data_IF_430507706671
#
_entry.id   IF_430507706671
#
_cell.length_a   1.000
_cell.length_b   1.000
_cell.length_c   1.000
_cell.angle_alpha   90.00
_cell.angle_beta   90.00
_cell.angle_gamma   90.00
#
_symmetry.space_group_name_H-M   'P 1'
#
loop_
_entity.id
_entity.type
_entity.pdbx_description
1 polymer ?
#
# COMPACT_ATOMS: atom_id res chain seq x y z
N UNK A 1 18.13 39.06 31.38
CA UNK A 1 17.17 38.69 29.74
C UNK A 1 17.55 37.78 29.39
N UNK A 2 16.78 36.87 29.77
CA UNK A 2 16.25 35.42 29.45
C UNK A 2 16.14 35.49 27.97
N UNK A 3 16.79 34.90 27.06
CA UNK A 3 16.63 34.62 25.66
C UNK A 3 15.81 33.50 25.99
N UNK A 4 14.28 33.54 25.58
CA UNK A 4 13.34 32.01 25.12
C UNK A 4 13.75 31.60 24.21
N UNK A 5 14.62 30.25 23.94
CA UNK A 5 14.72 29.84 22.59
C UNK A 5 13.15 29.32 22.21
N UNK A 6 12.68 29.55 21.42
CA UNK A 6 11.47 28.82 20.95
C UNK A 6 11.77 27.43 20.11
N UNK A 7 11.69 26.67 21.12
CA UNK A 7 11.22 24.96 20.44
C UNK A 7 10.70 25.42 19.61
N UNK A 8 10.03 25.21 18.27
CA UNK A 8 9.02 24.93 17.81
C UNK A 8 8.21 23.54 17.84
N UNK A 9 7.32 23.13 18.00
CA UNK A 9 7.06 21.81 18.13
C UNK A 9 7.51 20.60 17.32
N UNK A 10 8.60 20.00 18.34
CA UNK A 10 8.59 18.78 17.62
C UNK A 10 7.74 18.24 17.38
N UNK A 11 7.29 17.55 16.25
CA UNK A 11 6.14 16.19 16.06
C UNK A 11 6.50 15.16 16.68
N UNK A 12 6.60 14.89 17.80
CA UNK A 12 6.82 13.65 18.46
C UNK A 12 6.38 12.59 17.92
N UNK A 13 7.13 11.41 18.58
CA UNK A 13 7.26 10.27 16.80
C UNK A 13 5.56 9.56 17.77
N UNK A 14 5.10 9.99 18.83
CA UNK A 14 3.68 9.56 18.76
C UNK A 14 2.73 10.54 17.93
N UNK A 15 2.65 11.28 17.52
CA UNK A 15 1.55 11.89 16.34
C UNK A 15 2.03 11.62 15.10
N UNK A 16 3.24 11.29 14.59
CA UNK A 16 3.71 10.49 13.59
C UNK A 16 2.63 9.12 13.33
N UNK A 17 3.39 8.56 14.09
CA UNK A 17 2.47 7.14 15.04
C UNK A 17 1.21 7.29 14.35
N UNK A 18 0.33 8.24 15.03
CA UNK A 18 -1.22 8.04 15.34
C UNK A 18 -1.86 8.52 14.03
N UNK A 19 -1.17 9.21 13.22
CA UNK A 19 -1.33 9.45 12.25
C UNK A 19 -1.36 8.19 10.67
N UNK A 20 -0.52 7.97 10.75
CA UNK A 20 0.01 6.43 10.59
C UNK A 20 -1.15 5.38 10.72
N UNK A 21 -1.42 5.17 11.80
CA UNK A 21 -2.25 4.05 12.36
C UNK A 21 -4.35 4.70 11.91
N UNK A 22 -4.17 6.70 12.00
CA UNK A 22 -5.53 6.64 11.02
C UNK A 22 -5.56 6.71 9.84
N UNK A 23 -4.36 6.70 9.06
CA UNK A 23 -4.22 6.29 7.50
C UNK A 23 -4.82 4.96 7.57
N UNK A 24 -4.25 3.78 7.87
CA UNK A 24 -4.43 2.57 7.77
C UNK A 24 -5.90 2.26 8.24
N UNK A 25 -6.64 2.34 9.05
CA UNK A 25 -8.12 2.30 9.52
C UNK A 25 -8.72 3.53 8.08
N UNK A 26 -8.21 4.28 7.76
CA UNK A 26 -9.21 5.00 6.65
C UNK A 26 -9.07 3.70 5.24
N UNK A 27 -7.79 3.20 5.02
CA UNK A 27 -7.77 2.24 3.78
C UNK A 27 -8.78 1.32 4.00
N UNK A 28 -8.31 0.43 5.37
CA UNK A 28 -9.35 -0.48 5.42
C UNK A 28 -11.09 -0.01 5.43
N UNK A 29 -11.70 1.01 5.56
CA UNK A 29 -12.73 1.68 5.32
C UNK A 29 -12.83 1.72 3.70
N UNK A 30 -11.89 2.52 3.09
CA UNK A 30 -11.96 2.84 1.72
C UNK A 30 -11.89 1.49 0.93
N UNK A 31 -11.06 0.56 1.25
CA UNK A 31 -10.70 -0.52 0.30
C UNK A 31 -12.11 -1.44 0.44
N UNK A 32 -12.73 -1.51 1.91
CA UNK A 32 -13.73 -2.35 2.12
C UNK A 32 -15.19 -2.04 0.85
N UNK A 33 -15.33 -0.20 1.24
CA UNK A 33 -16.28 0.48 0.06
C UNK A 33 -16.03 0.11 -1.07
N UNK A 34 -15.00 0.38 -1.66
CA UNK A 34 -14.27 0.12 -2.95
C UNK A 34 -14.74 -1.25 -3.55
N UNK A 35 -14.56 -2.74 -2.38
CA UNK A 35 -15.27 -4.02 -2.66
C UNK A 35 -16.33 -3.88 -2.49
N UNK A 36 -17.03 -3.44 -1.64
CA UNK A 36 -18.97 -3.73 -1.83
C UNK A 36 -19.43 -3.03 -3.42
N UNK A 37 -18.61 -1.60 -4.06
CA UNK A 37 -19.28 -1.11 -4.72
C UNK A 37 -18.63 -1.62 -6.02
N UNK A 38 -17.34 -2.30 -6.69
CA UNK A 38 -16.91 -3.37 -7.16
C UNK A 38 -17.87 -4.70 -7.23
N UNK A 39 -18.22 -5.52 -6.51
CA UNK A 39 -19.39 -6.37 -6.04
C UNK A 39 -20.79 -6.00 -6.75
N UNK A 40 -21.06 -4.55 -6.64
CA UNK A 40 -22.56 -4.39 -6.86
C UNK A 40 -22.32 -4.21 -8.76
N UNK A 41 -21.23 -3.87 -9.32
CA UNK A 41 -20.73 -4.26 -10.81
C UNK A 41 -21.17 -5.19 -11.26
N UNK A 42 -20.46 -5.82 -10.82
CA UNK A 42 -20.04 -7.21 -10.47
C UNK A 42 -22.28 -7.98 -10.54
N UNK A 43 -22.66 -8.29 -9.71
CA UNK A 43 -23.65 -8.20 -9.30
C UNK A 43 -25.00 -7.82 -10.32
N UNK A 44 -25.26 -6.54 -10.68
CA UNK A 44 -26.06 -6.02 -11.35
C UNK A 44 -25.98 -6.76 -13.08
N UNK A 45 -24.83 -7.69 -13.12
CA UNK A 45 -24.27 -7.95 -14.89
C UNK A 45 -24.29 -7.28 -15.32
N UNK A 46 -24.09 -5.76 -15.14
CA UNK A 46 -24.18 -4.91 -16.10
C UNK A 46 -22.98 -4.54 -16.95
N UNK A 47 -21.62 -5.30 -15.73
CA UNK A 47 -20.55 -5.21 -16.52
C UNK A 47 -19.56 -5.84 -15.84
N UNK A 48 -19.33 -7.01 -16.70
CA UNK A 48 -18.16 -8.50 -16.33
C UNK A 48 -17.16 -8.08 -16.17
N UNK A 49 -16.42 -6.74 -16.26
CA UNK A 49 -14.85 -6.83 -16.62
C UNK A 49 -14.08 -6.81 -16.17
N UNK A 50 -13.70 -7.43 -14.79
CA UNK A 50 -12.85 -7.37 -14.02
C UNK A 50 -11.21 -7.02 -14.18
N UNK A 51 -10.94 -7.37 -15.53
CA UNK A 51 -9.33 -7.27 -15.81
C UNK A 51 -9.69 -5.19 -16.43
N UNK A 52 -10.60 -5.14 -17.25
CA UNK A 52 -10.77 -3.19 -17.11
C UNK A 52 -10.82 -2.77 -16.07
N UNK A 53 -11.64 -2.97 -15.38
CA UNK A 53 -11.80 -2.27 -13.90
C UNK A 53 -10.01 -2.39 -12.95
N UNK A 54 -9.11 -3.27 -13.08
CA UNK A 54 -7.92 -3.43 -12.53
C UNK A 54 -7.11 -2.21 -13.35
N UNK A 55 -7.12 -2.35 -14.56
CA UNK A 55 -6.11 -1.21 -15.77
C UNK A 55 -6.70 0.19 -15.31
N UNK A 56 -8.29 0.08 -15.49
CA UNK A 56 -8.48 1.63 -14.79
C UNK A 56 -7.95 2.28 -13.29
N UNK A 57 -8.12 1.14 -12.34
CA UNK A 57 -7.93 1.32 -10.81
C UNK A 57 -6.29 1.64 -11.21
N UNK A 58 -5.35 0.77 -11.64
CA UNK A 58 -3.96 1.00 -12.09
C UNK A 58 -3.65 1.92 -12.92
N UNK A 59 -4.24 2.39 -14.06
CA UNK A 59 -3.73 3.86 -14.70
C UNK A 59 -4.16 5.07 -13.90
N UNK A 60 -5.15 5.74 -13.17
CA UNK A 60 -5.15 6.33 -12.33
C UNK A 60 -3.93 6.93 -11.17
N UNK A 61 -3.11 6.25 -11.28
CA UNK A 61 -1.68 6.11 -10.21
C UNK A 61 -0.78 7.44 -11.68
N UNK A 62 -1.35 7.48 -12.62
CA UNK A 62 -0.73 8.40 -13.44
C UNK A 62 -0.98 9.90 -13.03
N UNK A 63 -1.86 10.01 -12.40
CA UNK A 63 -2.53 11.27 -12.30
C UNK A 63 -2.01 12.10 -11.83
N UNK A 64 -1.64 11.70 -10.40
CA UNK A 64 -0.69 12.50 -9.59
C UNK A 64 1.23 12.83 -10.71
N UNK A 65 1.76 12.24 -11.30
CA UNK A 65 2.78 12.60 -12.19
C UNK A 65 1.93 13.60 -13.13
N UNK A 66 0.38 13.55 -13.50
CA UNK A 66 0.23 14.42 -14.64
C UNK A 66 0.27 15.59 -13.92
N UNK A 67 -0.08 15.69 -12.99
CA UNK A 67 -0.65 17.30 -12.26
C UNK A 67 0.87 17.55 -12.15
N UNK A 68 2.02 16.73 -11.65
CA UNK A 68 3.19 17.36 -11.59
C UNK A 68 3.84 18.12 -12.96
N UNK A 69 3.55 16.86 -13.98
CA UNK A 69 4.02 18.00 -15.66
C UNK A 69 3.46 18.78 -15.56
N UNK A 70 1.91 18.82 -15.46
CA UNK A 70 1.44 19.86 -16.54
C UNK A 70 1.23 21.33 -15.61
N UNK A 71 1.38 21.29 -14.05
CA UNK A 71 1.83 22.32 -13.49
C UNK A 71 3.13 23.10 -13.60
N UNK A 72 3.91 22.07 -14.09
CA UNK A 72 5.80 22.71 -14.33
C UNK A 72 5.34 22.91 -15.94
N UNK A 73 4.92 22.35 -16.58
CA UNK A 73 4.67 23.00 -18.09
C UNK A 73 3.62 24.50 -18.17
N UNK A 74 2.85 24.31 -17.15
CA UNK A 74 2.04 25.51 -16.70
C UNK A 74 3.10 27.11 -16.38
N UNK A 75 3.86 26.77 -15.67
CA UNK A 75 4.79 27.23 -14.93
C UNK A 75 5.60 27.97 -16.18
N UNK A 76 6.54 26.96 -16.99
CA UNK A 76 7.46 27.02 -18.29
C UNK A 76 6.70 28.10 -19.17
N UNK A 77 5.23 27.70 -19.62
CA UNK A 77 4.41 28.33 -20.22
C UNK A 77 4.23 29.74 -19.86
N UNK A 78 3.89 29.85 -18.65
CA UNK A 78 3.81 31.48 -17.91
C UNK A 78 4.66 32.22 -18.05
N UNK A 79 6.06 31.35 -17.89
CA UNK A 79 7.68 32.42 -18.03
C UNK A 79 8.34 32.68 -19.80
N UNK A 80 7.41 31.89 -20.72
CA UNK A 80 7.68 32.42 -21.98
C UNK A 80 8.88 31.07 -22.46
N UNK A 81 9.38 30.01 -21.32
CA UNK A 81 10.47 29.70 -21.58
C UNK A 81 10.50 28.51 -22.54
N UNK A 82 9.08 27.61 -23.08
CA UNK A 82 8.84 26.46 -23.81
C UNK A 82 10.05 26.02 -24.74
N UNK A 83 10.66 26.97 -24.85
CA UNK A 83 11.82 26.87 -26.23
C UNK A 83 12.95 26.25 -25.50
N UNK A 84 13.15 25.99 -23.84
CA UNK A 84 14.36 25.07 -22.98
C UNK A 84 14.13 24.09 -23.02
N UNK A 85 12.69 22.98 -23.57
CA UNK A 85 12.39 21.99 -23.35
C UNK A 85 12.80 21.04 -25.12
N UNK A 86 13.56 21.43 -25.13
CA UNK A 86 13.92 20.02 -26.55
C UNK A 86 14.23 18.55 -26.67
N UNK A 87 13.80 18.26 -25.40
CA UNK A 87 13.94 16.85 -25.18
C UNK A 87 12.87 16.52 -23.82
N UNK A 88 12.62 15.10 -24.17
CA UNK A 88 12.00 14.97 -22.64
C UNK A 88 13.08 14.16 -21.65
N UNK A 89 14.21 14.31 -22.12
CA UNK A 89 15.36 13.85 -21.31
C UNK A 89 15.73 15.23 -20.58
N UNK A 90 15.85 17.02 -21.00
CA UNK A 90 15.90 18.13 -20.36
C UNK A 90 14.68 18.75 -19.33
N UNK A 91 13.11 17.72 -20.27
CA UNK A 91 12.37 18.11 -19.04
C UNK A 91 12.31 17.02 -17.76
N UNK A 92 13.10 15.69 -17.53
CA UNK A 92 13.62 14.80 -16.64
C UNK A 92 14.81 15.61 -16.24
N UNK A 93 15.34 15.99 -16.64
CA UNK A 93 16.90 16.53 -15.58
C UNK A 93 16.41 17.77 -14.85
N UNK A 94 15.61 18.47 -15.43
CA UNK A 94 14.95 19.53 -14.85
C UNK A 94 13.71 19.31 -13.21
N UNK A 95 13.13 18.14 -13.56
CA UNK A 95 12.83 17.28 -12.26
C UNK A 95 13.54 17.27 -11.34
N UNK A 96 14.55 16.92 -11.60
CA UNK A 96 16.13 16.43 -10.85
C UNK A 96 16.88 17.39 -10.02
N UNK A 97 16.58 18.70 -11.12
CA UNK A 97 17.73 19.95 -10.80
C UNK A 97 16.95 20.43 -8.93
N UNK A 98 15.45 20.82 -9.35
CA UNK A 98 14.64 21.72 -8.41
C UNK A 98 14.28 21.09 -7.35
N UNK A 99 14.19 20.10 -7.02
CA UNK A 99 13.63 19.43 -6.28
C UNK A 99 14.42 19.99 -4.63
N UNK A 100 15.96 19.72 -4.98
CA UNK A 100 16.55 20.41 -3.53
C UNK A 100 16.46 21.58 -3.25
N UNK A 101 15.48 22.61 -3.41
CA UNK A 101 15.37 24.16 -3.49
C UNK A 101 13.78 24.41 -2.88
N UNK A 102 12.73 23.39 -2.62
CA UNK A 102 11.82 24.06 -2.48
C UNK A 102 11.32 24.28 -0.84
N UNK A 103 11.66 23.63 0.03
CA UNK A 103 11.66 23.85 1.84
C UNK A 103 11.77 24.91 2.52
N UNK A 104 12.65 25.82 2.06
CA UNK A 104 12.95 27.33 2.54
C UNK A 104 12.41 27.93 2.32
N UNK A 105 11.20 28.81 3.30
CA UNK A 105 10.41 30.07 3.04
C UNK A 105 11.42 31.08 3.11
N UNK A 106 12.08 31.71 2.14
CA UNK A 106 12.85 32.74 1.63
C UNK A 106 11.97 33.80 2.62
N UNK A 107 12.19 34.31 3.56
CA UNK A 107 12.08 35.22 4.53
C UNK A 107 13.12 36.45 4.68
N UNK A 108 13.29 37.13 3.92
CA UNK A 108 13.72 38.18 3.65
C UNK A 108 14.63 38.26 4.70
N UNK A 109 16.22 38.84 4.44
CA UNK A 109 17.00 39.58 4.78
C UNK A 109 17.66 39.49 3.90
N UNK A 110 18.53 40.99 4.00
CA UNK A 110 19.63 41.36 2.80
C UNK A 110 20.78 41.84 3.97
N UNK A 111 21.59 40.77 3.66
CA UNK A 111 23.06 41.33 4.20
C UNK A 111 24.19 40.33 3.80
N UNK A 112 25.27 40.72 2.85
CA UNK A 112 26.27 40.27 3.05
C UNK A 112 26.70 38.96 2.04
N UNK A 113 27.22 39.60 1.03
CA UNK A 113 28.27 38.22 -0.28
C UNK A 113 28.98 37.76 0.56
N UNK A 114 29.87 38.04 1.40
CA UNK A 114 31.17 37.61 2.26
C UNK A 114 30.93 35.99 2.69
N UNK A 115 29.83 35.26 2.84
CA UNK A 115 29.66 34.27 3.31
C UNK A 115 29.53 33.20 2.77
N UNK A 116 29.56 33.38 1.54
CA UNK A 116 29.48 32.43 0.39
C UNK A 116 30.65 31.23 0.15
N UNK A 117 31.82 30.94 0.52
CA UNK A 117 32.89 30.64 0.76
C UNK A 117 33.25 28.87 1.77
N UNK A 118 32.58 29.65 2.58
CA UNK A 118 33.11 28.53 3.99
C UNK A 118 31.96 27.14 4.53
N UNK A 119 30.60 27.45 3.68
CA UNK A 119 29.67 26.66 3.86
C UNK A 119 29.29 25.45 2.60
N UNK A 120 30.96 24.97 2.31
CA UNK A 120 30.78 24.27 0.98
C UNK A 120 31.11 22.75 1.16
N UNK A 121 31.39 22.35 2.44
CA UNK A 121 31.53 20.48 3.12
C UNK A 121 31.12 20.20 3.90
N UNK A 122 29.74 20.84 4.21
CA UNK A 122 29.18 20.19 5.51
C UNK A 122 27.67 19.99 5.56
N UNK A 123 27.17 19.72 4.04
CA UNK A 123 26.03 19.38 3.77
C UNK A 123 25.59 18.33 2.85
N UNK A 124 25.85 17.20 2.82
CA UNK A 124 25.56 15.97 1.88
C UNK A 124 24.97 14.77 2.61
N UNK A 125 24.12 14.75 3.66
CA UNK A 125 23.61 13.92 4.12
C UNK A 125 21.56 13.81 3.34
N UNK A 126 21.11 14.71 2.87
CA UNK A 126 19.57 14.45 2.58
C UNK A 126 19.30 15.16 1.04
N UNK A 127 20.05 14.45 0.00
CA UNK A 127 19.40 14.52 -1.40
C UNK A 127 18.57 13.80 -1.53
N UNK A 128 16.92 14.39 -2.11
CA UNK A 128 16.21 13.79 -2.46
C UNK A 128 16.81 12.72 -3.89
N UNK A 129 16.02 11.12 -3.70
CA UNK A 129 16.53 10.37 -4.91
C UNK A 129 17.04 10.46 -5.74
N UNK A 130 17.34 10.82 -6.91
CA UNK A 130 16.79 11.28 -7.94
C UNK A 130 15.85 10.80 -9.08
N UNK A 131 15.54 11.10 -10.49
CA UNK A 131 14.64 10.37 -11.44
C UNK A 131 14.82 8.89 -11.68
N UNK A 132 16.08 8.90 -12.06
CA UNK A 132 16.34 7.78 -12.46
C UNK A 132 16.38 6.66 -11.30
N UNK A 133 17.37 6.78 -10.25
CA UNK A 133 16.99 5.92 -9.62
C UNK A 133 15.55 5.77 -8.87
N UNK A 134 14.91 7.20 -8.36
CA UNK A 134 13.55 6.55 -8.15
C UNK A 134 12.57 5.82 -9.21
N UNK A 135 12.63 6.43 -10.28
CA UNK A 135 12.63 5.07 -11.86
C UNK A 135 12.61 3.65 -11.53
N UNK A 136 14.30 3.34 -11.32
CA UNK A 136 14.57 1.92 -11.53
C UNK A 136 13.63 1.51 -9.78
N UNK A 137 13.69 2.12 -9.02
CA UNK A 137 12.76 1.56 -7.71
C UNK A 137 11.08 1.27 -7.82
N UNK A 138 10.36 2.36 -8.44
CA UNK A 138 9.35 2.27 -9.06
C UNK A 138 9.01 1.05 -9.75
N UNK A 139 9.94 0.79 -10.81
CA UNK A 139 9.76 -0.63 -11.64
C UNK A 139 10.00 -1.94 -11.09
N UNK A 140 11.17 -1.94 -9.84
CA UNK A 140 11.17 -3.41 -9.31
C UNK A 140 9.77 -3.79 -8.53
N UNK A 141 9.34 -2.40 -7.58
CA UNK A 141 8.36 -2.52 -7.12
C UNK A 141 7.17 -2.77 -8.02
N UNK A 142 6.76 -2.26 -9.07
CA UNK A 142 5.55 -2.78 -9.90
C UNK A 142 5.95 -4.28 -10.45
N UNK A 143 7.48 -4.72 -10.85
CA UNK A 143 7.12 -6.26 -11.20
C UNK A 143 6.38 -6.78 -10.05
N UNK A 144 7.22 -6.42 -8.78
CA UNK A 144 6.55 -7.61 -7.95
C UNK A 144 5.32 -7.48 -7.46
N UNK A 145 4.69 -6.31 -7.49
CA UNK A 145 2.86 -5.78 -7.28
C UNK A 145 2.07 -6.28 -8.76
N UNK A 146 2.75 -6.43 -9.90
CA UNK A 146 2.23 -7.02 -10.66
C UNK A 146 1.87 -8.63 -10.56
N UNK A 147 2.94 -9.25 -10.48
CA UNK A 147 3.44 -10.19 -9.98
C UNK A 147 2.08 -11.08 -9.02
N UNK A 148 2.54 -10.38 -7.90
CA UNK A 148 1.64 -10.75 -6.72
C UNK A 148 0.32 -10.91 -6.70
N UNK A 149 -0.67 -9.77 -7.69
CA UNK A 149 -1.93 -9.43 -8.06
C UNK A 149 -2.06 -10.55 -9.02
N UNK A 150 -1.32 -10.87 -9.78
CA UNK A 150 -1.72 -11.83 -10.91
C UNK A 150 -1.84 -13.35 -9.87
N UNK A 151 -0.54 -13.93 -9.56
CA UNK A 151 -1.21 -15.28 -8.87
C UNK A 151 -2.65 -15.23 -7.78
N UNK A 152 -2.52 -13.91 -6.99
CA UNK A 152 -3.67 -13.44 -6.44
C UNK A 152 -5.42 -13.94 -6.89
N UNK A 153 -5.31 -13.55 -7.94
CA UNK A 153 -6.41 -13.59 -9.17
C UNK A 153 -6.33 -14.84 -9.77
N UNK A 154 -5.25 -15.78 -10.19
CA UNK A 154 -5.38 -17.02 -11.20
C UNK A 154 -5.24 -17.71 -10.18
N UNK A 155 -5.59 -17.61 -8.58
CA UNK A 155 -5.63 -18.95 -8.06
C UNK A 155 -7.09 -19.04 -7.62
N UNK A 156 -7.79 -18.37 -8.07
CA UNK A 156 -9.35 -18.54 -7.87
C UNK A 156 -9.85 -19.34 -9.14
N UNK A 157 -9.31 -19.41 -10.59
CA UNK A 157 -9.85 -20.38 -11.41
C UNK A 157 -9.65 -21.47 -10.78
N UNK A 158 -8.66 -21.86 -9.59
CA UNK A 158 -8.32 -23.04 -9.35
C UNK A 158 -8.74 -23.56 -7.69
N UNK A 159 -8.76 -23.02 -7.14
CA UNK A 159 -9.22 -22.95 -5.56
C UNK A 159 -10.52 -21.71 -5.42
N UNK A 160 -11.08 -21.73 -3.92
CA UNK A 160 -12.07 -21.70 -3.40
C UNK A 160 -11.79 -19.85 -2.89
N UNK A 161 -12.97 -19.09 -2.52
CA UNK A 161 -13.01 -18.19 -2.21
C UNK A 161 -12.32 -18.14 -1.01
N UNK A 162 -12.68 -18.92 -0.01
CA UNK A 162 -12.53 -19.13 1.53
C UNK A 162 -11.24 -19.28 1.31
N UNK A 163 -10.31 -20.48 0.77
CA UNK A 163 -9.03 -21.28 1.04
C UNK A 163 -8.68 -19.86 0.39
N UNK A 164 -8.51 -19.34 -0.36
CA UNK A 164 -7.38 -17.73 -0.59
C UNK A 164 -7.60 -16.89 0.68
N UNK A 165 -8.48 -16.78 0.91
CA UNK A 165 -8.56 -16.14 1.61
C UNK A 165 -7.95 -15.84 2.86
N UNK A 166 -7.55 -17.53 3.29
CA UNK A 166 -6.69 -17.89 4.28
C UNK A 166 -5.47 -17.79 3.88
N UNK A 167 -4.91 -18.32 2.59
CA UNK A 167 -3.81 -18.69 2.19
C UNK A 167 -3.34 -17.00 1.62
N UNK A 168 -3.55 -16.24 0.95
CA UNK A 168 -3.21 -14.72 1.34
C UNK A 168 -2.88 -13.82 2.51
N UNK A 169 -3.95 -14.18 3.72
CA UNK A 169 -4.12 -13.88 4.76
C UNK A 169 -2.39 -14.07 5.70
N UNK A 170 -1.88 -15.31 4.60
CA UNK A 170 -0.80 -15.86 5.58
C UNK A 170 0.79 -14.94 4.94
N UNK A 171 0.34 -13.86 4.21
CA UNK A 171 1.13 -12.29 4.05
C UNK A 171 1.74 -12.05 4.77
N UNK A 172 1.06 -11.81 6.29
CA UNK A 172 1.51 -11.27 7.93
C UNK A 172 2.89 -12.25 8.20
N UNK A 173 2.55 -13.47 7.93
CA UNK A 173 3.65 -14.77 8.62
C UNK A 173 4.93 -14.04 7.62
N UNK A 174 4.99 -13.79 5.95
CA UNK A 174 5.69 -13.82 5.32
C UNK A 174 6.21 -12.32 5.97
N UNK A 175 5.46 -11.04 5.79
CA UNK A 175 6.16 -10.07 6.03
C UNK A 175 6.79 -9.51 6.88
N UNK A 176 6.77 -10.84 8.33
CA UNK A 176 7.56 -10.44 9.70
C UNK A 176 8.86 -11.33 9.51
N UNK A 177 8.67 -12.76 8.34
CA UNK A 177 10.03 -13.37 8.36
C UNK A 177 10.83 -12.56 7.52
N UNK A 178 10.68 -12.14 6.58
CA UNK A 178 11.19 -11.20 5.46
C UNK A 178 11.45 -9.40 6.12
N UNK A 179 10.32 -9.32 7.23
CA UNK A 179 11.00 -8.16 7.69
C UNK A 179 12.34 -8.45 8.34
N UNK A 180 12.08 -9.24 9.26
CA UNK A 180 13.56 -9.63 10.40
C UNK A 180 14.48 -10.21 9.53
N UNK A 181 14.74 -10.39 8.40
CA UNK A 181 15.98 -11.13 7.59
C UNK A 181 16.42 -9.87 6.82
N UNK A 182 15.90 -8.89 6.33
CA UNK A 182 16.48 -7.47 5.55
C UNK A 182 16.68 -6.40 7.15
N UNK A 183 16.10 -6.52 8.29
CA UNK A 183 16.21 -5.68 9.32
C UNK A 183 14.94 -4.57 9.72
N UNK A 184 14.45 -4.49 9.05
CA UNK A 184 12.75 -2.95 8.67
C UNK A 184 12.26 -3.71 10.31
N UNK A 185 11.74 -4.58 10.47
CA UNK A 185 11.44 -5.03 11.78
C UNK A 185 12.28 -6.03 12.97
N UNK A 186 11.82 -5.82 14.04
CA UNK A 186 12.76 -6.65 15.12
C UNK A 186 11.52 -7.67 15.17
N UNK A 187 12.23 -9.24 15.10
CA UNK A 187 11.73 -10.09 15.88
C UNK A 187 11.04 -10.48 16.79
N UNK A 188 9.98 -10.63 17.46
CA UNK A 188 9.67 -10.59 18.79
C UNK A 188 8.63 -11.67 18.90
N UNK A 189 8.77 -12.56 19.83
CA UNK A 189 7.55 -13.75 20.17
C UNK A 189 6.02 -13.28 19.72
N UNK A 190 6.07 -11.96 20.58
CA UNK A 190 4.92 -11.37 20.78
C UNK A 190 4.26 -10.83 19.66
N UNK A 191 5.09 -10.69 18.76
CA UNK A 191 4.67 -10.35 16.98
C UNK A 191 3.97 -11.25 16.43
N UNK A 192 4.83 -12.79 16.69
CA UNK A 192 4.76 -14.25 16.09
C UNK A 192 3.16 -14.51 16.77
N UNK A 193 3.11 -14.31 18.15
CA UNK A 193 1.71 -14.76 18.99
C UNK A 193 0.61 -13.76 18.03
N UNK A 194 0.91 -12.93 17.81
CA UNK A 194 0.16 -11.59 17.00
C UNK A 194 -0.43 -12.15 15.52
N UNK A 195 0.26 -12.32 14.87
CA UNK A 195 -0.15 -12.72 13.54
C UNK A 195 -0.73 -14.08 13.08
N UNK A 196 -0.34 -15.33 14.26
CA UNK A 196 -0.75 -16.77 14.18
C UNK A 196 -2.09 -15.99 15.18
N UNK A 197 -2.07 -14.96 15.84
CA UNK A 197 -4.06 -14.91 15.97
C UNK A 197 -4.71 -14.30 15.03
N UNK A 198 -4.22 -13.66 14.32
CA UNK A 198 -4.87 -12.91 13.07
C UNK A 198 -5.28 -13.73 12.15
N UNK A 199 -4.58 -14.50 11.71
CA UNK A 199 -4.76 -16.00 11.02
C UNK A 199 -5.51 -16.76 11.67
N UNK A 200 -5.61 -17.05 13.01
CA UNK A 200 -6.75 -18.17 13.47
C UNK A 200 -7.79 -17.61 13.55
N UNK A 201 -8.41 -16.11 13.50
CA UNK A 201 -9.15 -15.52 13.71
C UNK A 201 -9.97 -15.56 11.74
N UNK A 202 -9.08 -15.20 11.17
CA UNK A 202 -9.28 -15.39 9.26
C UNK A 202 -9.76 -16.58 9.29
N UNK A 203 -9.18 -18.03 9.96
CA UNK A 203 -9.84 -19.12 9.32
C UNK A 203 -11.26 -19.22 10.07
N UNK A 204 -11.38 -18.75 11.16
CA UNK A 204 -12.38 -19.50 12.18
C UNK A 204 -14.18 -18.31 11.52
N UNK A 205 -13.60 -17.18 10.97
CA UNK A 205 -14.52 -16.04 9.96
C UNK A 205 -14.27 -16.81 8.37
N UNK A 206 -13.43 -17.21 7.74
CA UNK A 206 -13.52 -18.16 6.46
C UNK A 206 -14.47 -19.09 6.81
N UNK A 207 -14.36 -20.33 7.77
CA UNK A 207 -14.97 -21.39 7.97
C UNK A 207 -16.04 -21.10 8.15
N UNK A 208 -17.09 -20.04 9.06
CA UNK A 208 -18.53 -19.28 8.80
C UNK A 208 -18.76 -18.95 7.43
N UNK A 209 -18.39 -18.34 6.85
CA UNK A 209 -18.50 -17.75 5.64
C UNK A 209 -18.84 -19.12 4.36
N UNK A 210 -17.75 -20.10 4.19
CA UNK A 210 -18.28 -21.16 3.96
C UNK A 210 -19.56 -22.22 4.43
N UNK A 211 -20.11 -21.84 5.46
CA UNK A 211 -20.91 -22.91 6.13
C UNK A 211 -22.46 -21.70 6.09
N UNK A 212 -22.44 -20.93 5.51
CA UNK A 212 -23.47 -19.66 5.15
C UNK A 212 -24.01 -20.00 3.96
N UNK A 213 -23.32 -20.55 3.11
CA UNK A 213 -23.78 -20.56 1.57
C UNK A 213 -24.51 -21.90 1.50
N UNK A 214 -24.74 -22.77 2.56
CA UNK A 214 -25.71 -23.49 2.41
C UNK A 214 -27.07 -23.51 2.69
N UNK A 215 -27.66 -22.58 2.13
CA UNK A 215 -29.72 -22.81 1.70
C UNK A 215 -30.04 -23.74 1.11
N UNK A 216 -30.56 -24.41 1.67
CA UNK A 216 -31.43 -25.90 1.49
C UNK A 216 -31.90 -25.75 -0.37
N UNK A 217 -31.05 -26.88 -1.14
CA UNK A 217 -31.72 -27.33 -2.11
C UNK A 217 -33.12 -26.66 -2.41
N UNK A 218 -33.38 -25.59 -3.22
CA UNK A 218 -34.62 -25.59 -3.61
C UNK A 218 -34.49 -27.08 -4.78
N UNK A 219 -35.41 -27.91 -4.56
CA UNK A 219 -35.78 -29.27 -5.44
C UNK A 219 -36.52 -28.44 -6.88
N UNK A 220 -35.05 -29.30 -7.37
CA UNK A 220 -34.84 -29.11 -8.94
C UNK A 220 -33.64 -29.84 -9.25
N UNK A 221 -34.44 -30.82 -9.98
CA UNK A 221 -33.52 -32.20 -10.48
C UNK A 221 -32.25 -32.00 -11.55
N UNK A 222 -31.92 -30.98 -11.07
CA UNK A 222 -30.61 -30.89 -12.04
C UNK A 222 -29.20 -30.70 -10.94
N UNK A 223 -28.88 -31.00 -10.62
CA UNK A 223 -27.84 -31.43 -9.76
C UNK A 223 -26.52 -30.51 -10.19
N UNK A 224 -26.57 -29.36 -9.33
CA UNK A 224 -25.32 -28.31 -9.55
C UNK A 224 -24.06 -28.67 -8.95
N UNK A 225 -23.64 -29.58 -10.11
CA UNK A 225 -22.11 -30.30 -9.75
C UNK A 225 -21.30 -29.42 -9.93
N UNK A 226 -21.12 -28.59 -8.78
CA UNK A 226 -19.40 -28.35 -9.15
C UNK A 226 -18.43 -29.23 -9.48
N UNK A 227 -18.35 -28.76 -10.83
CA UNK A 227 -17.22 -29.80 -11.54
C UNK A 227 -15.87 -29.99 -10.71
N UNK A 228 -15.46 -30.95 -10.08
CA UNK A 228 -14.95 -31.95 -9.75
C UNK A 228 -13.47 -31.47 -10.39
N UNK A 229 -12.82 -30.20 -9.99
CA UNK A 229 -11.71 -30.27 -9.60
C UNK A 229 -10.65 -31.39 -9.26
N UNK A 230 -9.36 -31.60 -9.79
CA UNK A 230 -8.97 -32.62 -9.44
C UNK A 230 -8.22 -31.92 -8.52
N UNK A 231 -7.92 -33.09 -7.33
CA UNK A 231 -6.71 -32.71 -6.09
C UNK A 231 -5.92 -31.38 -6.56
N UNK A 232 -4.56 -31.81 -7.67
CA UNK A 232 -3.94 -31.35 -8.30
C UNK A 232 -4.52 -29.95 -8.86
N UNK A 233 -5.74 -29.45 -9.14
CA UNK A 233 -5.88 -28.54 -9.52
C UNK A 233 -5.90 -27.53 -8.39
N UNK A 234 -6.70 -28.12 -7.46
CA UNK A 234 -6.83 -27.35 -6.15
C UNK A 234 -5.57 -27.04 -5.33
N UNK A 235 -4.63 -28.23 -5.10
CA UNK A 235 -3.53 -27.90 -5.16
C UNK A 235 -2.65 -26.74 -5.45
N UNK A 236 -2.85 -26.54 -6.87
CA UNK A 236 -2.01 -26.15 -7.70
C UNK A 236 -2.71 -24.10 -7.40
N UNK A 237 -4.21 -23.93 -7.48
CA UNK A 237 -4.43 -22.72 -7.08
C UNK A 237 -3.93 -22.03 -5.74
N UNK A 238 -4.08 -23.04 -4.41
CA UNK A 238 -3.70 -23.13 -2.89
C UNK A 238 -2.08 -22.49 -2.83
N UNK A 239 -1.40 -23.35 -3.87
CA UNK A 239 0.11 -22.94 -4.33
C UNK A 239 0.63 -21.66 -5.10
N UNK A 240 -0.23 -20.90 -6.09
CA UNK A 240 -0.54 -19.76 -6.25
C UNK A 240 -1.09 -18.69 -5.34
N UNK A 241 -2.38 -19.28 -4.71
CA UNK A 241 -2.49 -18.29 -3.26
C UNK A 241 -1.21 -17.99 -2.33
N UNK A 242 -0.93 -19.05 -2.08
CA UNK A 242 0.75 -18.62 -1.48
C UNK A 242 1.31 -18.22 -1.53
N UNK A 243 2.11 -18.44 -3.29
CA UNK A 243 3.03 -17.60 -3.52
C UNK A 243 2.55 -16.11 -3.72
N UNK A 244 1.60 -15.80 -3.79
CA UNK A 244 0.75 -14.09 -4.45
C UNK A 244 0.90 -13.82 -2.91
N UNK A 245 0.59 -14.38 -1.21
CA UNK A 245 1.06 -14.02 -0.06
C UNK A 245 2.65 -13.36 -0.10
N UNK A 246 3.07 -14.82 -0.19
CA UNK A 246 4.76 -14.31 -0.05
C UNK A 246 5.25 -13.10 -0.93
N UNK A 247 4.74 -13.08 -1.99
CA UNK A 247 5.20 -11.62 -3.07
C UNK A 247 4.67 -10.66 -2.12
N UNK A 248 3.59 -10.65 -1.42
CA UNK A 248 2.88 -9.50 -0.80
C UNK A 248 3.79 -8.96 0.48
N UNK A 249 4.35 -9.98 1.10
CA UNK A 249 5.09 -9.82 2.05
C UNK A 249 6.83 -9.00 1.94
N UNK A 250 6.97 -9.72 0.12
CA UNK A 250 7.96 -9.45 0.07
C UNK A 250 8.34 -7.88 -0.49
N UNK A 251 6.88 -7.25 -1.43
CA UNK A 251 7.12 -6.41 -2.03
C UNK A 251 6.98 -5.16 -1.32
N UNK A 252 5.69 -5.42 0.21
CA UNK A 252 5.78 -4.42 1.07
C UNK A 252 7.30 -3.92 2.03
N UNK A 253 7.82 -4.79 2.06
CA UNK A 253 9.16 -4.58 3.20
C UNK A 253 10.33 -4.09 2.19
N UNK A 254 10.11 -4.81 0.85
CA UNK A 254 10.72 -3.71 -0.39
C UNK A 254 10.42 -2.22 -0.22
N UNK A 255 9.24 -2.21 -0.39
CA UNK A 255 9.27 -0.45 -0.45
C UNK A 255 9.60 -0.01 0.92
N UNK A 256 8.99 -0.55 1.88
CA UNK A 256 9.74 0.27 2.82
C UNK A 256 11.49 0.18 3.28
N UNK A 257 11.82 -0.35 2.93
CA UNK A 257 13.40 -0.48 2.69
C UNK A 257 13.99 0.60 1.16
N UNK A 258 13.31 0.82 0.68
CA UNK A 258 13.75 1.43 -0.67
C UNK A 258 13.47 3.14 -0.17
N UNK A 259 12.40 2.93 0.31
CA UNK A 259 11.68 4.24 0.76
C UNK A 259 12.51 5.36 2.17
N UNK A 260 12.71 4.20 2.59
CA UNK A 260 12.78 4.69 4.22
C UNK A 260 12.51 5.37 4.71
N UNK A 261 13.05 6.99 4.57
CA UNK A 261 12.23 8.23 5.01
C UNK A 261 11.88 8.62 3.96
N UNK A 262 10.34 8.95 3.97
CA UNK A 262 9.14 9.30 3.13
C UNK A 262 9.72 10.90 2.57
N UNK A 263 10.56 12.11 3.63
CA UNK A 263 11.67 12.78 2.63
C UNK A 263 12.37 12.76 1.89
N UNK A 264 12.65 11.39 1.85
CA UNK A 264 14.30 11.14 0.65
C UNK A 264 13.81 10.55 -0.91
N UNK A 265 12.23 9.83 -0.78
CA UNK A 265 11.61 9.70 -1.88
C UNK A 265 10.49 10.86 -2.29
N UNK A 266 10.21 11.66 -3.37
CA UNK A 266 9.21 11.82 -3.86
C UNK A 266 8.01 11.09 -3.84
N UNK A 267 7.60 10.75 -2.94
CA UNK A 267 5.96 9.97 -2.83
C UNK A 267 5.02 10.00 -4.61
N UNK A 268 4.97 10.89 -4.70
CA UNK A 268 4.39 11.33 -6.06
C UNK A 268 4.87 10.97 -7.02
N UNK A 269 5.99 11.35 -7.20
CA UNK A 269 6.67 10.52 -8.89
C UNK A 269 6.48 8.99 -8.49
N UNK A 270 6.85 8.22 -7.38
CA UNK A 270 7.44 7.68 -7.09
C UNK A 270 5.88 6.32 -7.40
N UNK A 271 4.43 6.95 -6.96
CA UNK A 271 3.68 6.25 -7.49
C UNK A 271 3.29 6.31 -8.67
N UNK A 272 3.38 7.95 -9.29
CA UNK A 272 3.06 8.51 -10.82
C UNK A 272 4.17 7.58 -11.95
N UNK A 273 5.35 7.35 -11.13
CA UNK A 273 5.98 6.17 -12.48
C UNK A 273 5.61 4.73 -11.86
N UNK A 274 5.09 4.04 -11.25
CA UNK A 274 4.25 2.42 -10.39
C UNK A 274 2.76 2.97 -11.62
N UNK A 275 2.05 3.86 -11.65
CA UNK A 275 0.95 3.98 -12.27
C UNK A 275 1.47 3.72 -13.70
N UNK A 276 2.40 4.63 -14.87
CA UNK A 276 2.86 4.28 -15.82
C UNK A 276 2.94 3.11 -16.02
N UNK A 277 4.51 2.41 -15.13
CA UNK A 277 4.52 1.14 -15.43
C UNK A 277 3.68 -0.02 -15.76
N UNK A 278 2.56 -0.09 -14.59
CA UNK A 278 1.05 -0.69 -14.33
C UNK A 278 0.53 -0.85 -16.06
N UNK A 279 0.15 0.35 -16.09
CA UNK A 279 -0.37 1.12 -17.75
C UNK A 279 0.25 0.30 -18.84
N UNK A 280 1.65 0.46 -18.62
CA UNK A 280 2.44 -0.23 -19.96
C UNK A 280 2.68 -1.97 -19.60
N UNK A 281 3.06 -2.40 -18.64
CA UNK A 281 2.98 -3.90 -18.33
C UNK A 281 1.72 -4.59 -18.18
N UNK A 282 0.37 -4.09 -17.98
CA UNK A 282 -1.17 -4.38 -18.34
C UNK A 282 -1.84 -4.23 -19.35
N UNK A 283 -0.90 -3.46 -20.38
CA UNK A 283 -1.67 -3.37 -21.79
C UNK A 283 -2.03 -4.44 -22.65
N UNK A 284 -0.45 -5.37 -22.47
CA UNK A 284 -0.63 -6.59 -23.47
C UNK A 284 -1.41 -7.87 -23.08
N UNK A 285 -2.12 -7.59 -21.79
CA UNK A 285 -3.25 -8.12 -20.84
C UNK A 285 -4.32 -8.25 -21.90
N UNK A 286 -4.55 -6.66 -22.23
CA UNK A 286 -6.06 -6.87 -22.81
C UNK A 286 -5.74 -7.40 -24.24
N UNK A 287 -5.06 -7.74 -25.04
CA UNK A 287 -4.53 -8.33 -26.30
C UNK A 287 -5.04 -9.96 -25.66
N UNK A 288 -4.50 -10.55 -25.07
CA UNK A 288 -4.50 -11.67 -24.70
C UNK A 288 -5.67 -12.26 -24.22
N UNK A 289 -6.22 -11.41 -23.45
CA UNK A 289 -8.08 -11.35 -23.27
C UNK A 289 -8.62 -12.22 -24.08
N UNK A 290 -8.55 -10.82 -24.78
CA UNK A 290 -9.37 -10.34 -26.27
C UNK A 290 -9.43 -11.59 -26.99
N UNK A 291 -8.30 -12.05 -27.39
CA UNK A 291 -7.59 -13.13 -28.19
C UNK A 291 -8.21 -14.53 -27.39
N UNK A 292 -7.83 -14.90 -26.18
CA UNK A 292 -8.66 -16.12 -25.32
C UNK A 292 -9.97 -15.71 -25.15
N UNK A 293 -10.80 -14.87 -25.71
CA UNK A 293 -12.20 -15.21 -24.97
C UNK A 293 -12.80 -15.14 -23.72
N UNK A 294 -11.34 -14.94 -22.93
CA UNK A 294 -12.10 -14.58 -21.59
C UNK A 294 -12.35 -13.60 -21.48
N UNK A 295 -11.97 -12.56 -21.75
CA UNK A 295 -13.03 -10.88 -21.30
C UNK A 295 -12.33 -10.35 -22.34
N UNK A 296 -13.53 -10.09 -23.57
CA UNK A 296 -13.29 -9.90 -24.73
C UNK A 296 -13.72 -8.23 -24.28
N UNK A 297 -12.45 -7.25 -24.90
CA UNK A 297 -12.76 -6.07 -24.87
C UNK A 297 -14.13 -4.87 -24.85
N UNK A 298 -14.90 -4.83 -24.27
CA UNK A 298 -15.89 -3.76 -24.59
C UNK A 298 -16.08 -2.75 -23.28
N UNK A 299 -15.81 -1.51 -23.61
CA UNK A 299 -16.33 -0.62 -23.16
C UNK A 299 -17.45 -0.70 -22.28
N UNK A 300 -17.71 0.13 -21.27
CA UNK A 300 -18.84 0.53 -20.47
C UNK A 300 -19.76 1.38 -21.24
N UNK A 301 -21.07 0.80 -22.01
CA UNK A 301 -21.63 1.13 -22.45
C UNK A 301 -22.85 2.41 -22.06
N UNK A 302 -23.18 2.13 -20.61
CA UNK A 302 -23.93 3.04 -19.98
C UNK A 302 -23.07 4.03 -19.06
N UNK A 303 -23.28 5.55 -18.76
CA UNK A 303 -22.82 6.53 -18.05
C UNK A 303 -22.97 6.31 -16.83
N UNK A 304 -23.61 5.37 -16.21
CA UNK A 304 -24.10 5.16 -14.54
C UNK A 304 -22.44 4.28 -14.38
N UNK A 305 -22.44 2.82 -15.13
CA UNK A 305 -21.23 2.34 -15.23
C UNK A 305 -19.77 3.18 -15.17
N UNK A 306 -19.63 4.08 -16.01
CA UNK A 306 -18.48 4.73 -16.08
C UNK A 306 -18.55 5.66 -14.66
N UNK A 307 -19.29 6.25 -14.40
CA UNK A 307 -19.32 7.10 -12.86
C UNK A 307 -18.67 6.18 -11.85
N UNK A 308 -19.38 5.25 -11.54
CA UNK A 308 -18.96 4.02 -10.32
C UNK A 308 -17.52 3.22 -10.32
N UNK A 309 -17.04 3.15 -11.72
CA UNK A 309 -15.70 2.83 -12.20
C UNK A 309 -14.40 4.08 -11.65
N UNK A 310 -15.20 5.17 -12.14
CA UNK A 310 -14.47 6.56 -12.04
C UNK A 310 -14.58 6.52 -10.20
N UNK A 311 -15.21 6.36 -10.15
CA UNK A 311 -15.18 6.94 -8.61
C UNK A 311 -14.37 5.86 -7.55
N UNK A 312 -14.57 4.17 -8.25
CA UNK A 312 -13.95 3.33 -7.55
C UNK A 312 -12.45 3.81 -7.97
N UNK A 313 -12.33 4.35 -8.82
CA UNK A 313 -10.98 4.13 -9.10
C UNK A 313 -10.11 5.67 -8.63
N UNK A 314 -10.97 6.16 -8.29
CA UNK A 314 -10.44 6.97 -7.43
C UNK A 314 -10.44 6.99 -6.58
N UNK A 315 -11.79 6.46 -5.34
CA UNK A 315 -10.92 5.65 -3.97
C UNK A 315 -9.93 5.19 -4.35
N UNK A 316 -9.93 4.22 -4.78
CA UNK A 316 -8.52 2.86 -4.65
C UNK A 316 -7.26 3.68 -5.00
N UNK A 317 -6.97 5.00 -6.07
CA UNK A 317 -5.91 5.94 -5.90
C UNK A 317 -5.74 6.62 -4.43
N UNK A 318 -6.40 7.14 -3.35
CA UNK A 318 -6.56 7.96 -2.67
C UNK A 318 -6.05 6.72 -1.40
N UNK A 319 -6.71 5.25 -1.49
CA UNK A 319 -6.67 4.27 -0.23
C UNK A 319 -5.38 3.78 -0.53
N UNK A 320 -4.54 3.43 -1.80
CA UNK A 320 -3.38 3.18 -1.93
C UNK A 320 -1.85 3.92 -1.77
N UNK A 321 -2.13 5.01 -2.08
CA UNK A 321 -1.55 6.13 -1.29
C UNK A 321 -1.27 6.04 0.27
N UNK A 322 -2.67 6.37 0.78
CA UNK A 322 -2.68 6.37 1.91
C UNK A 322 -2.12 4.62 3.08
N UNK A 323 -1.99 3.81 1.80
CA UNK A 323 -1.74 2.96 3.00
C UNK A 323 -0.07 2.65 2.48
N UNK A 324 0.45 3.20 1.85
CA UNK A 324 1.80 3.28 1.43
C UNK A 324 2.36 4.39 2.73
N UNK A 325 1.52 5.61 3.08
CA UNK A 325 2.18 6.47 3.93
C UNK A 325 1.83 5.78 5.33
N UNK A 326 0.55 5.02 5.24
CA UNK A 326 0.62 3.76 6.67
C UNK A 326 1.61 3.40 7.07
N UNK A 327 2.38 2.69 6.12
CA UNK A 327 3.64 1.43 5.75
C UNK A 327 4.28 2.49 6.59
N UNK A 328 4.53 3.40 5.89
CA UNK A 328 6.10 4.32 5.74
C UNK A 328 6.05 5.42 7.49
N UNK A 329 5.10 5.27 8.14
CA UNK A 329 5.15 5.80 9.57
C UNK A 329 4.86 4.68 10.37
N UNK A 330 4.04 3.60 10.16
CA UNK A 330 4.09 2.37 11.20
C UNK A 330 5.21 1.30 10.66
N UNK A 331 4.45 0.20 10.41
CA UNK A 331 5.55 -0.90 9.75
C UNK A 331 4.72 -1.95 8.92
N UNK A 332 5.68 -2.80 7.78
CA UNK A 332 4.71 -3.22 6.93
C UNK A 332 3.89 -4.23 7.95
N UNK A 333 4.22 -5.07 8.66
CA UNK A 333 3.76 -5.56 9.63
C UNK A 333 2.33 -5.53 10.56
N UNK A 334 2.33 -3.89 11.26
CA UNK A 334 1.25 -3.41 11.41
C UNK A 334 0.45 -3.00 10.46
N UNK A 335 0.36 -3.32 9.34
CA UNK A 335 0.02 -2.84 7.97
C UNK A 335 -0.70 -3.84 7.53
N UNK A 336 -0.18 -4.63 7.73
CA UNK A 336 -0.78 -5.96 6.77
C UNK A 336 -1.72 -7.19 7.68
N UNK A 337 -1.59 -6.86 8.92
CA UNK A 337 -2.74 -7.26 10.31
C UNK A 337 -3.53 -6.86 10.36
N UNK A 338 -3.19 -5.46 9.73
CA UNK A 338 -4.17 -4.06 10.09
C UNK A 338 -5.35 -4.34 8.90
N UNK A 339 -4.56 -4.63 7.81
CA UNK A 339 -5.90 -4.56 6.14
C UNK A 339 -6.43 -6.12 6.29
N UNK A 340 -6.18 -6.89 7.20
CA UNK A 340 -6.94 -8.00 7.68
C UNK A 340 -8.10 -7.78 8.79
N UNK A 341 -7.96 -6.10 9.12
CA UNK A 341 -9.85 -6.01 9.54
C UNK A 341 -10.66 -5.64 8.61
N UNK A 342 -10.21 -5.78 7.35
CA UNK A 342 -10.90 -5.48 6.20
C UNK A 342 -12.36 -6.61 6.18
N UNK A 343 -11.78 -7.50 6.53
CA UNK A 343 -12.61 -8.74 6.46
C UNK A 343 -14.27 -8.99 7.48
N UNK A 344 -13.60 -8.79 9.01
CA UNK A 344 -14.52 -8.28 9.61
C UNK A 344 -15.29 -6.90 9.60
N UNK A 345 -14.68 -6.01 9.08
CA UNK A 345 -15.48 -4.93 8.62
C UNK A 345 -16.62 -4.72 7.29
N UNK A 346 -16.10 -5.53 6.24
CA UNK A 346 -16.90 -6.18 5.20
C UNK A 346 -18.00 -6.68 5.17
N UNK A 347 -18.31 -7.79 6.67
CA UNK A 347 -19.19 -8.32 7.33
C UNK A 347 -20.14 -7.76 7.96
N UNK A 348 -19.56 -6.49 8.85
CA UNK A 348 -20.62 -5.62 9.24
C UNK A 348 -21.22 -5.01 8.36
N UNK A 349 -20.91 -4.59 7.32
CA UNK A 349 -20.94 -3.80 5.84
C UNK A 349 -22.59 -4.26 5.16
N UNK A 350 -22.02 -6.09 5.36
CA UNK A 350 -23.01 -6.71 4.60
C UNK A 350 -23.92 -6.98 5.61
N UNK A 351 -23.90 -6.94 7.01
CA UNK A 351 -25.66 -7.11 8.10
C UNK A 351 -25.91 -5.29 7.83
N UNK A 352 -25.42 -3.90 7.71
CA UNK A 352 -26.28 -3.21 7.63
C UNK A 352 -26.78 -2.81 6.10
N UNK A 353 -26.30 -3.43 4.92
CA UNK A 353 -26.67 -3.26 3.67
C UNK A 353 -27.70 -4.18 3.29
N UNK A 354 -27.51 -6.01 3.36
CA UNK A 354 -28.36 -6.91 3.42
C UNK A 354 -28.96 -7.00 4.64
N UNK A 355 -29.65 -7.03 5.68
CA UNK A 355 -29.94 -7.12 7.22
C UNK A 355 -29.48 -8.66 7.15
N UNK A 356 -28.47 -9.42 7.15
CA UNK A 356 -28.23 -10.89 7.39
C UNK A 356 -26.91 -10.52 8.35
N UNK A 357 -27.83 -12.06 9.07
CA UNK A 357 -27.09 -11.88 10.61
C UNK A 357 -25.87 -13.23 10.95
N UNK A 358 -24.59 -12.59 11.38
CA UNK A 358 -23.58 -13.72 11.52
C UNK A 358 -23.80 -14.81 12.74
N UNK A 359 -23.24 -15.71 12.68
CA UNK A 359 -23.10 -16.78 13.62
C UNK A 359 -22.03 -15.63 14.50
N UNK A 360 -22.44 -16.40 15.72
CA UNK A 360 -21.37 -16.18 17.07
C UNK A 360 -20.14 -16.63 17.04
N UNK A 361 -19.44 -17.36 16.38
CA UNK A 361 -18.45 -17.81 15.67
C UNK A 361 -17.68 -16.71 15.25
N UNK A 362 -18.61 -16.13 14.10
CA UNK A 362 -18.00 -14.89 13.48
C UNK A 362 -17.49 -13.50 14.47
N UNK A 363 -17.66 -13.38 15.25
CA UNK A 363 -17.81 -12.00 16.63
C UNK A 363 -16.16 -12.79 17.00
N UNK A 364 -16.57 -13.86 17.41
CA UNK A 364 -14.94 -14.47 18.12
C UNK A 364 -14.31 -14.45 17.19
N UNK A 365 -14.20 -14.52 16.07
CA UNK A 365 -12.89 -14.60 15.17
C UNK A 365 -12.43 -12.85 14.63
N UNK A 366 -13.77 -12.07 14.40
CA UNK A 366 -13.62 -10.80 14.73
C UNK A 366 -12.65 -9.64 15.98
N UNK A 367 -13.34 -10.60 16.70
CA UNK A 367 -12.57 -10.02 18.22
C UNK A 367 -11.32 -10.47 18.43
N UNK A 368 -10.59 -11.90 17.75
CA UNK A 368 -9.37 -11.96 17.55
C UNK A 368 -8.36 -11.41 17.03
N UNK A 369 -8.99 -11.05 15.46
CA UNK A 369 -8.22 -10.00 14.53
C UNK A 369 -8.25 -8.32 14.93
N UNK A 370 -9.06 -8.46 15.57
CA UNK A 370 -8.90 -6.72 15.71
C UNK A 370 -7.71 -7.08 17.38
N UNK A 371 -8.10 -7.76 18.62
CA UNK A 371 -7.39 -7.79 19.20
C UNK A 371 -5.99 -7.68 18.72
N UNK A 372 -5.30 -9.14 17.87
CA UNK A 372 -4.10 -9.30 16.76
C UNK A 372 -3.78 -8.48 16.40
N UNK A 373 -4.35 -7.09 16.11
CA UNK A 373 -3.84 -5.92 15.79
C UNK A 373 -3.38 -5.12 16.75
N UNK A 374 -3.87 -5.09 17.68
CA UNK A 374 -3.53 -4.38 18.93
C UNK A 374 -2.25 -4.57 19.41
N UNK A 375 -2.31 -5.91 20.00
CA UNK A 375 -1.28 -6.50 20.08
C UNK A 375 0.41 -6.13 19.27
N UNK A 376 -0.02 -6.24 18.39
CA UNK A 376 1.05 -5.91 16.94
C UNK A 376 1.45 -4.90 17.04
N UNK A 377 0.49 -3.76 17.06
CA UNK A 377 0.90 -2.39 16.81
C UNK A 377 1.41 -2.22 18.35
N UNK A 378 1.12 -2.46 19.29
CA UNK A 378 1.59 -2.04 20.95
C UNK A 378 3.04 -2.43 20.54
N UNK A 379 3.33 -3.48 20.55
CA UNK A 379 4.72 -4.37 20.30
C UNK A 379 5.60 -3.28 19.60
N UNK A 380 5.17 -3.05 18.02
CA UNK A 380 5.60 -2.40 17.29
C UNK A 380 5.51 -1.11 17.87
N UNK A 381 5.41 -0.65 19.00
CA UNK A 381 5.29 0.84 19.24
C UNK A 381 6.33 0.71 20.61
N UNK A 382 7.09 -0.24 21.08
CA UNK A 382 7.47 -0.42 22.02
C UNK A 382 9.31 -0.44 21.64
N UNK A 383 9.00 -1.00 20.69
CA UNK A 383 10.57 -1.49 19.67
C UNK A 383 10.67 -0.10 19.31
N UNK A 384 10.21 0.64 18.46
CA UNK A 384 10.44 1.64 18.57
C UNK A 384 11.13 2.56 19.35
N UNK A 385 10.40 2.59 20.56
CA UNK A 385 10.67 3.50 21.86
C UNK A 385 12.31 2.94 22.70
N UNK A 386 12.31 1.75 22.61
CA UNK A 386 13.38 1.02 22.87
C UNK A 386 14.72 1.19 22.06
N UNK A 387 14.40 1.17 20.55
CA UNK A 387 15.54 1.77 19.61
C UNK A 387 16.00 2.99 20.46
N UNK A 388 15.05 4.20 19.99
CA UNK A 388 15.13 5.72 20.12
C UNK A 388 15.96 5.98 21.31
N UNK A 389 15.57 5.13 22.72
CA UNK A 389 16.28 5.23 23.55
C UNK A 389 17.61 4.49 23.72
N UNK A 390 17.48 3.21 23.18
CA UNK A 390 19.27 2.98 23.33
C UNK A 390 20.05 3.59 21.94
N UNK A 391 19.24 4.45 20.91
CA UNK A 391 20.29 5.97 20.38
C UNK A 391 20.35 6.85 20.75
N UNK A 392 19.88 7.48 22.18
CA UNK A 392 20.36 8.39 22.53
C UNK A 392 21.14 8.38 23.98
N UNK A 393 21.41 6.65 24.61
CA UNK A 393 22.67 6.21 24.86
C UNK A 393 23.87 6.93 24.50
N UNK A 394 23.82 6.40 23.62
CA UNK A 394 25.04 6.39 22.41
C UNK A 394 25.57 6.94 22.36
N UNK A 395 24.79 8.42 22.27
CA UNK A 395 25.05 10.13 21.82
C UNK A 395 25.35 10.74 23.05
N UNK A 396 26.12 10.18 24.79
CA UNK A 396 26.39 11.22 25.28
C UNK A 396 27.83 11.26 25.05
N UNK A 397 28.93 11.94 24.99
CA UNK A 397 29.91 12.34 24.57
C UNK A 397 30.36 12.05 25.95
N UNK A 398 31.82 11.25 25.93
CA UNK A 398 32.58 10.95 27.17
C UNK A 398 33.25 12.32 27.61
N UNK A 399 32.86 12.92 29.12
CA UNK A 399 33.50 13.68 29.30
C UNK A 399 35.17 13.60 29.31
N UNK A 400 35.69 14.68 28.73
CA UNK A 400 37.34 14.48 28.28
C UNK A 400 37.36 15.09 30.08
N UNK A 401 37.51 14.62 30.87
CA UNK A 401 38.28 15.53 32.38
C UNK A 401 39.97 15.08 31.51
N UNK A 402 40.14 16.32 31.63
CA UNK A 402 41.57 17.00 31.06
C UNK A 402 42.13 17.14 32.65
N UNK A 403 42.90 16.25 33.43
CA UNK A 403 43.66 16.50 34.38
C UNK A 403 45.09 17.38 33.27
N UNK A 404 44.58 18.84 34.12
CA UNK A 404 46.14 19.63 34.40
C UNK A 404 45.92 19.83 35.67
N UNK A 405 47.32 19.23 35.58
CA UNK A 405 48.34 19.99 36.94
C UNK A 405 49.52 19.21 36.53
#
# INVERSE_FOLDING_TARGET
MLTYSWHGPSWTGAARRSLGICLLLLVVVLWTASNFLASTIFADNSYSKPFFVTYINSSLFIIPLFSIILGRLFKLWRQGRLSQIDSIQSLLLHLDSHDSKREAPDVLHPSSFADRQQSENEVDSSSKLGLRATAKLSFQFCLLWVLANYFAMACLQYTTVGSTTILTSTSGVWTLIFGAMIGVERFTVRKLAGVIASLIGIILISRVDLSSTDFPPADDGSSGTFPHKTTAEIALGDAMAAFSAVMYGVYTIVLKRQVGDESRVNMVLFFGLVGLFNMLLLWPGFIILHFTGIEPFVLPDTGRIWTIVLVNSFSSLVSDICWAYAMLLTTPLVVTVGLSLTIPLSLVGQIFLQGQYSSAIYWVGAAIVFLSFLVVNHESRDDKLEANSAAGYDAVPGDETGDTA
#
